data_IF_241894511189
#
_entry.id   IF_241894511189
#
_cell.length_a   1.000
_cell.length_b   1.000
_cell.length_c   1.000
_cell.angle_alpha   90.00
_cell.angle_beta   90.00
_cell.angle_gamma   90.00
#
_symmetry.space_group_name_H-M   'P 1'
#
loop_
_entity.id
_entity.type
_entity.pdbx_description
1 polymer ?
#
# COMPACT_ATOMS: atom_id res chain seq x y z
N UNK A 1 17.27 -17.17 -29.72
CA UNK A 1 17.39 -16.01 -29.11
C UNK A 1 17.59 -16.40 -27.68
N UNK A 2 18.39 -16.11 -26.90
CA UNK A 2 18.82 -15.75 -25.49
C UNK A 2 17.43 -14.72 -25.20
N UNK A 3 16.48 -15.63 -24.31
CA UNK A 3 15.42 -14.64 -23.81
C UNK A 3 16.35 -14.50 -22.49
N UNK A 4 16.01 -12.89 -22.20
CA UNK A 4 16.20 -12.15 -21.22
C UNK A 4 15.68 -12.10 -19.85
N UNK A 5 16.50 -12.78 -18.93
CA UNK A 5 15.98 -13.32 -17.27
C UNK A 5 16.00 -11.79 -16.50
N UNK A 6 14.54 -12.03 -16.22
CA UNK A 6 14.56 -10.99 -14.91
C UNK A 6 13.96 -11.97 -13.54
N UNK A 7 14.55 -10.75 -12.51
CA UNK A 7 14.08 -11.61 -10.93
C UNK A 7 13.38 -10.04 -10.46
N UNK A 8 11.92 -10.69 -10.04
CA UNK A 8 11.68 -9.39 -9.20
C UNK A 8 11.68 -10.18 -7.65
N UNK A 9 12.36 -9.40 -6.89
CA UNK A 9 12.52 -9.59 -5.40
C UNK A 9 11.22 -8.84 -4.30
N UNK A 10 10.52 -10.05 -3.64
CA UNK A 10 9.15 -9.59 -3.14
C UNK A 10 7.87 -9.91 -3.68
N UNK A 11 6.63 -10.45 -3.27
CA UNK A 11 5.91 -10.79 -3.68
C UNK A 11 4.42 -10.73 -3.17
N UNK A 12 4.23 -8.95 -2.38
CA UNK A 12 3.59 -8.37 -2.45
C UNK A 12 3.06 -7.56 -3.15
N UNK A 13 1.78 -6.62 -3.39
CA UNK A 13 1.07 -6.28 -4.26
C UNK A 13 2.41 -5.45 -5.28
N UNK A 14 3.42 -4.87 -4.78
CA UNK A 14 4.40 -3.91 -5.83
C UNK A 14 5.33 -4.83 -6.50
N UNK A 15 5.81 -5.87 -6.05
CA UNK A 15 6.44 -7.04 -6.82
C UNK A 15 5.27 -7.63 -7.58
N UNK A 16 4.20 -7.96 -7.76
CA UNK A 16 3.61 -8.93 -8.69
C UNK A 16 2.71 -8.05 -9.58
N UNK A 17 2.06 -6.52 -9.25
CA UNK A 17 1.88 -6.00 -10.43
C UNK A 17 3.22 -5.50 -11.30
N UNK A 18 4.31 -5.38 -10.65
CA UNK A 18 5.20 -4.63 -11.70
C UNK A 18 5.90 -6.24 -12.42
N UNK A 19 5.54 -7.47 -11.99
CA UNK A 19 5.97 -8.72 -12.79
C UNK A 19 4.96 -9.16 -13.67
N UNK A 20 3.60 -8.90 -13.75
CA UNK A 20 2.58 -8.87 -14.68
C UNK A 20 2.90 -7.35 -16.06
N UNK A 21 3.04 -6.32 -15.17
CA UNK A 21 3.41 -5.22 -16.42
C UNK A 21 4.48 -5.32 -17.12
N UNK A 22 5.49 -5.75 -16.74
CA UNK A 22 6.48 -6.08 -17.54
C UNK A 22 5.80 -7.27 -18.78
N UNK A 23 5.76 -8.11 -18.11
CA UNK A 23 5.30 -9.71 -18.53
C UNK A 23 4.36 -9.19 -20.11
N UNK A 24 3.59 -8.32 -19.74
CA UNK A 24 2.49 -7.73 -20.79
C UNK A 24 3.34 -7.02 -21.87
N UNK A 25 4.16 -6.11 -20.77
CA UNK A 25 5.46 -4.73 -21.91
C UNK A 25 6.01 -5.95 -23.10
N UNK A 26 6.82 -6.88 -22.74
CA UNK A 26 7.91 -7.50 -23.11
C UNK A 26 7.42 -9.04 -23.67
N UNK A 27 6.52 -9.26 -24.41
CA UNK A 27 6.04 -10.80 -24.77
C UNK A 27 7.13 -11.44 -24.72
N UNK A 28 7.26 -13.05 -23.88
CA UNK A 28 7.90 -13.64 -23.67
C UNK A 28 9.82 -13.61 -23.26
N UNK A 29 9.30 -12.65 -21.90
CA UNK A 29 10.97 -12.46 -21.58
C UNK A 29 10.32 -13.31 -20.05
N UNK A 30 11.42 -14.34 -19.68
CA UNK A 30 11.51 -14.64 -18.35
C UNK A 30 11.30 -14.47 -16.77
N UNK A 31 10.61 -14.00 -16.59
CA UNK A 31 10.11 -13.74 -14.97
C UNK A 31 10.20 -15.07 -13.91
N UNK A 32 11.04 -14.42 -12.99
CA UNK A 32 11.55 -15.26 -11.93
C UNK A 32 11.09 -14.46 -10.54
N UNK A 33 10.02 -14.76 -10.04
CA UNK A 33 9.65 -13.90 -8.49
C UNK A 33 10.65 -14.78 -7.05
N UNK A 34 11.17 -14.11 -6.76
CA UNK A 34 11.53 -14.32 -5.41
C UNK A 34 11.03 -14.05 -4.36
N UNK A 35 10.64 -14.33 -3.21
CA UNK A 35 9.91 -13.81 -2.09
C UNK A 35 10.59 -14.92 -0.76
N UNK A 36 10.55 -14.72 0.21
CA UNK A 36 10.72 -15.67 1.29
C UNK A 36 9.43 -15.52 2.53
N UNK A 37 8.17 -14.87 1.85
CA UNK A 37 6.75 -14.76 1.98
C UNK A 37 5.88 -14.23 0.76
N UNK A 38 5.32 -14.90 0.51
CA UNK A 38 4.03 -15.06 -0.28
C UNK A 38 2.30 -14.58 0.78
N UNK A 39 1.21 -14.44 -0.59
CA UNK A 39 0.17 -14.42 0.09
C UNK A 39 -0.47 -15.77 0.49
N UNK A 40 -1.02 -16.21 2.09
CA UNK A 40 -1.19 -14.56 2.64
C UNK A 40 -0.81 -13.82 3.75
N UNK A 41 0.36 -14.04 3.64
CA UNK A 41 1.13 -13.60 4.71
C UNK A 41 1.97 -12.46 4.28
N UNK A 42 2.01 -11.81 3.26
CA UNK A 42 2.29 -10.58 3.48
C UNK A 42 1.82 -9.20 4.16
N UNK A 43 2.30 -8.00 3.55
CA UNK A 43 1.72 -6.79 4.60
C UNK A 43 0.86 -6.79 3.82
N UNK A 44 0.51 -6.93 2.00
CA UNK A 44 -0.86 -6.50 1.36
C UNK A 44 -1.48 -7.00 1.75
N UNK A 45 -1.69 -8.64 2.22
CA UNK A 45 -2.72 -9.05 2.64
C UNK A 45 -3.18 -8.71 3.79
N UNK A 46 -2.78 -8.31 4.84
CA UNK A 46 -3.00 -7.23 6.05
C UNK A 46 -3.25 -5.65 5.98
N UNK A 47 -3.50 -5.32 4.55
CA UNK A 47 -3.96 -4.01 4.36
C UNK A 47 -5.47 -4.02 4.28
N UNK A 48 -6.37 -2.75 4.49
CA UNK A 48 -7.42 -2.36 4.55
C UNK A 48 -8.01 -2.71 3.24
N UNK A 49 -7.32 -2.29 2.08
CA UNK A 49 -8.31 -2.90 0.63
C UNK A 49 -8.65 -1.15 0.22
N UNK A 50 -8.97 0.06 0.78
CA UNK A 50 -9.50 0.95 0.30
C UNK A 50 -8.60 1.83 -0.23
N UNK A 51 -8.84 2.56 -1.46
CA UNK A 51 -7.98 3.16 -2.64
C UNK A 51 -8.43 4.88 -1.84
N UNK A 52 -6.95 5.01 -1.42
CA UNK A 52 -7.24 6.49 -1.62
C UNK A 52 -5.63 7.14 -1.02
N UNK A 53 -4.79 8.44 -1.88
CA UNK A 53 -4.07 9.17 -1.88
C UNK A 53 -4.20 9.18 -0.37
N UNK A 54 -2.56 8.56 0.52
CA UNK A 54 -2.02 8.74 1.80
C UNK A 54 -1.00 9.58 1.85
N UNK A 55 -0.64 10.08 2.64
CA UNK A 55 0.57 10.41 3.43
C UNK A 55 1.37 11.33 1.99
N UNK A 56 0.63 11.71 0.93
CA UNK A 56 1.49 12.55 0.29
C UNK A 56 2.21 13.32 0.16
N UNK A 57 3.99 13.41 -0.26
CA UNK A 57 4.20 14.48 0.21
C UNK A 57 4.52 15.44 -0.69
N UNK A 58 3.77 16.64 -0.67
CA UNK A 58 3.81 17.82 -1.36
C UNK A 58 4.77 17.83 -2.80
N UNK A 59 5.84 17.57 -2.29
CA UNK A 59 7.17 17.17 -3.07
C UNK A 59 7.15 17.08 -4.55
N UNK A 60 6.44 15.48 -3.80
CA UNK A 60 5.91 14.34 -5.03
C UNK A 60 4.87 14.61 -5.07
N UNK A 61 4.08 15.47 -5.14
CA UNK A 61 2.16 15.19 -5.53
C UNK A 61 1.75 15.27 -7.10
N UNK A 62 2.32 15.73 -7.40
CA UNK A 62 2.78 15.43 -9.21
C UNK A 62 2.45 14.21 -9.40
N UNK A 63 3.59 13.76 -9.57
CA UNK A 63 3.82 12.15 -9.82
C UNK A 63 2.95 10.99 -9.25
N UNK A 64 2.61 11.22 -8.06
CA UNK A 64 1.73 10.40 -7.24
C UNK A 64 0.38 10.34 -7.53
N UNK A 65 -0.34 11.79 -7.79
CA UNK A 65 -1.45 11.96 -8.58
C UNK A 65 -1.80 10.98 -9.74
N UNK A 66 -0.80 11.39 -10.95
CA UNK A 66 -0.22 10.62 -11.55
C UNK A 66 -0.73 9.14 -11.46
N UNK A 67 0.26 8.19 -11.00
CA UNK A 67 0.47 6.96 -10.35
C UNK A 67 -1.10 6.76 -9.61
N UNK A 68 -1.31 7.40 -8.97
CA UNK A 68 -2.65 7.62 -8.26
C UNK A 68 -4.00 7.51 -9.51
N UNK A 69 -4.08 8.36 -10.75
CA UNK A 69 -4.96 8.04 -11.39
C UNK A 69 -4.93 7.33 -12.47
N UNK A 70 -3.58 6.81 -12.83
CA UNK A 70 -3.65 6.10 -13.78
C UNK A 70 -3.81 4.46 -13.39
N UNK A 71 -3.77 3.99 -11.34
CA UNK A 71 -3.89 3.36 -10.25
C UNK A 71 -5.37 3.27 -10.67
N UNK A 72 -6.02 4.16 -9.91
CA UNK A 72 -8.02 4.09 -10.73
C UNK A 72 -8.00 3.44 -11.42
N UNK A 73 -7.62 3.98 -12.27
CA UNK A 73 -8.97 3.99 -14.17
C UNK A 73 -8.31 2.21 -14.30
N UNK A 74 -7.18 1.80 -13.80
CA UNK A 74 -7.06 0.13 -13.92
C UNK A 74 -7.86 -0.52 -13.14
N UNK A 75 -8.09 0.13 -12.05
CA UNK A 75 -8.87 -0.52 -11.03
C UNK A 75 -10.39 -0.49 -11.27
N UNK A 76 -10.95 0.77 -11.49
CA UNK A 76 -12.16 0.93 -12.33
C UNK A 76 -12.73 0.36 -13.40
N UNK A 77 -11.54 0.03 -14.29
CA UNK A 77 -11.88 -1.02 -15.14
C UNK A 77 -11.70 -2.00 -15.20
N UNK A 78 -11.01 -2.68 -14.51
CA UNK A 78 -11.59 -4.35 -13.53
C UNK A 78 -12.52 -4.11 -13.02
N UNK A 79 -13.41 -3.63 -12.44
CA UNK A 79 -14.52 -3.66 -11.76
C UNK A 79 -15.78 -3.54 -12.91
N UNK A 80 -15.61 -2.88 -13.98
CA UNK A 80 -16.59 -2.58 -15.17
C UNK A 80 -16.19 -4.16 -16.14
N UNK A 81 -15.35 -4.96 -15.58
CA UNK A 81 -15.28 -5.41 -16.47
C UNK A 81 -15.91 -7.03 -16.08
N UNK A 82 -15.99 -7.80 -17.07
CA UNK A 82 -17.16 -9.85 -16.52
C UNK A 82 -16.14 -9.95 -15.96
N UNK A 83 -15.05 -9.62 -15.10
CA UNK A 83 -13.82 -10.35 -14.65
C UNK A 83 -14.07 -9.98 -12.89
N UNK A 84 -15.40 -8.46 -13.42
CA UNK A 84 -15.05 -8.36 -11.39
C UNK A 84 -15.79 -8.89 -10.41
N UNK A 85 -16.40 -10.33 -10.98
CA UNK A 85 -16.91 -11.35 -10.03
C UNK A 85 -15.79 -11.94 -9.08
N UNK A 86 -14.94 -12.24 -9.86
CA UNK A 86 -13.66 -13.22 -9.83
C UNK A 86 -12.68 -12.38 -8.99
N UNK A 87 -12.83 -10.83 -9.01
CA UNK A 87 -11.54 -9.88 -8.59
C UNK A 87 -12.53 -9.34 -6.79
N UNK A 88 -11.36 -9.64 -6.33
CA UNK A 88 -11.62 -9.19 -4.67
C UNK A 88 -12.11 -7.36 -5.02
N UNK A 89 -12.43 -6.95 -5.68
CA UNK A 89 -12.16 -5.39 -6.06
C UNK A 89 -13.83 -4.73 -6.28
N UNK A 90 -14.55 -3.40 -5.35
CA UNK A 90 -15.53 -3.30 -5.69
C UNK A 90 -15.42 -1.78 -5.44
N UNK A 91 -16.40 -1.09 -6.02
CA UNK A 91 -16.94 0.20 -5.67
C UNK A 91 -17.56 0.58 -4.69
N UNK A 92 -16.80 1.31 -3.70
CA UNK A 92 -17.68 1.31 -2.46
C UNK A 92 -17.97 2.95 -2.42
N UNK A 93 -19.12 3.90 -1.78
CA UNK A 93 -19.87 5.19 -1.66
C UNK A 93 -18.90 5.43 -0.30
N UNK A 94 -18.65 6.20 0.36
CA UNK A 94 -18.92 7.04 1.47
C UNK A 94 -18.68 7.69 2.44
N UNK A 95 -18.41 8.36 3.73
CA UNK A 95 -18.37 9.70 3.88
C UNK A 95 -17.07 10.31 5.07
N UNK A 96 -16.38 11.13 4.22
CA UNK A 96 -15.43 11.55 5.02
C UNK A 96 -15.83 13.00 6.42
N UNK A 97 -15.60 12.75 7.38
CA UNK A 97 -16.34 13.30 8.27
C UNK A 97 -15.06 14.56 9.25
N UNK A 98 -13.94 14.66 8.22
CA UNK A 98 -12.71 15.40 8.73
C UNK A 98 -13.15 17.11 8.01
N UNK A 99 -13.15 18.19 8.85
CA UNK A 99 -12.72 19.15 8.95
C UNK A 99 -11.50 19.66 8.34
N UNK A 100 -11.50 20.36 7.35
CA UNK A 100 -10.39 21.01 6.46
C UNK A 100 -9.00 21.51 6.84
N UNK A 101 -8.17 21.03 6.64
CA UNK A 101 -7.00 21.23 6.43
C UNK A 101 -5.47 21.41 5.92
N UNK A 102 -5.34 22.69 4.78
CA UNK A 102 -4.09 22.25 3.48
C UNK A 102 -4.56 23.68 3.22
N UNK A 103 -2.72 24.07 3.11
CA UNK A 103 -2.09 24.51 2.17
C UNK A 103 -0.99 25.22 2.65
N UNK A 104 0.09 24.61 1.39
CA UNK A 104 1.00 25.83 0.68
C UNK A 104 2.06 24.77 0.33
N UNK A 105 2.96 25.08 -1.12
CA UNK A 105 3.71 25.12 -1.77
C UNK A 105 5.34 25.53 -1.16
N UNK A 106 6.14 24.12 -0.80
CA UNK A 106 7.76 25.16 -0.21
C UNK A 106 8.15 26.12 -1.33
N UNK A 107 8.94 27.39 -0.95
CA UNK A 107 9.03 28.69 -1.06
C UNK A 107 10.80 28.14 -2.61
N UNK A 108 11.09 27.21 -2.19
CA UNK A 108 12.29 26.69 -2.71
C UNK A 108 11.92 25.80 -4.01
N UNK A 109 11.02 25.50 -4.39
CA UNK A 109 11.24 24.53 -5.68
C UNK A 109 11.71 24.86 -6.86
N UNK A 110 11.98 26.23 -7.40
CA UNK A 110 12.32 26.78 -8.64
C UNK A 110 14.41 26.49 -8.48
N UNK A 111 15.16 26.16 -7.17
CA UNK A 111 15.99 26.17 -6.98
C UNK A 111 17.54 25.21 -7.18
N UNK A 112 16.77 24.20 -7.96
CA UNK A 112 17.73 22.39 -7.60
C UNK A 112 17.59 22.12 -9.03
N UNK A 113 18.79 21.78 -9.45
CA UNK A 113 18.79 21.47 -10.91
C UNK A 113 20.18 20.06 -10.91
N UNK A 114 19.35 18.13 -11.17
CA UNK A 114 20.41 17.24 -10.71
C UNK A 114 20.88 17.07 -10.06
N UNK A 115 20.37 16.51 -8.97
CA UNK A 115 20.54 15.37 -7.46
C UNK A 115 20.77 13.83 -7.83
N UNK A 116 22.04 13.65 -7.58
CA UNK A 116 21.93 11.59 -7.85
C UNK A 116 23.33 11.46 -6.79
N UNK A 117 23.46 10.13 -6.22
CA UNK A 117 24.25 9.45 -6.15
C UNK A 117 24.34 8.21 -4.82
N UNK A 118 24.55 6.99 -4.21
CA UNK A 118 24.57 5.70 -5.13
C UNK A 118 25.23 4.77 -4.13
N UNK A 119 24.82 3.26 -4.05
CA UNK A 119 24.84 2.40 -3.69
C UNK A 119 25.90 2.24 -2.97
N UNK A 120 25.85 0.58 -1.85
CA UNK A 120 25.89 -0.20 -2.34
C UNK A 120 25.62 -1.56 -0.70
N UNK A 121 24.51 -3.26 -1.13
CA UNK A 121 24.87 -3.95 -1.73
C UNK A 121 23.65 -5.47 -1.50
N UNK A 122 23.71 -6.36 -3.07
CA UNK A 122 22.96 -6.82 -2.60
C UNK A 122 23.38 -8.20 -2.96
N UNK A 123 22.74 -9.46 -2.30
CA UNK A 123 23.12 -10.68 -2.83
C UNK A 123 23.17 -10.83 -4.15
N UNK A 124 24.60 -11.46 -4.51
CA UNK A 124 24.79 -12.26 -5.85
C UNK A 124 23.76 -12.88 -6.39
N UNK A 125 22.80 -12.91 -7.44
CA UNK A 125 21.78 -13.85 -7.97
C UNK A 125 22.62 -13.62 -9.58
N UNK A 126 23.59 -14.53 -9.61
CA UNK A 126 24.27 -14.49 -10.90
C UNK A 126 23.87 -15.07 -11.75
N UNK A 127 22.39 -15.25 -12.06
CA UNK A 127 21.59 -15.76 -13.18
C UNK A 127 20.44 -14.88 -14.12
N UNK A 128 20.85 -13.69 -13.62
CA UNK A 128 19.95 -12.74 -13.99
C UNK A 128 20.33 -11.71 -14.69
N UNK A 129 19.68 -11.09 -15.78
CA UNK A 129 20.30 -9.64 -16.24
C UNK A 129 19.45 -8.67 -15.59
N UNK A 130 18.66 -8.75 -15.03
CA UNK A 130 17.71 -7.56 -14.40
C UNK A 130 17.15 -8.02 -13.21
N UNK A 131 17.84 -7.02 -11.74
CA UNK A 131 16.75 -7.22 -10.41
C UNK A 131 15.97 -6.57 -10.00
N UNK A 132 14.58 -6.38 -10.22
CA UNK A 132 13.65 -5.27 -9.67
C UNK A 132 13.19 -5.68 -8.12
N UNK A 133 13.66 -4.57 -7.19
CA UNK A 133 13.89 -4.61 -6.00
C UNK A 133 12.00 -4.37 -5.72
N UNK A 134 11.42 -4.69 -4.63
CA UNK A 134 10.23 -5.15 -4.19
C UNK A 134 10.26 -5.48 -3.19
N UNK A 135 10.87 -5.40 -1.86
CA UNK A 135 11.17 -6.11 -0.97
C UNK A 135 10.13 -5.18 0.62
N UNK A 136 9.58 -4.05 0.31
CA UNK A 136 8.81 -3.40 0.68
C UNK A 136 9.76 -2.47 1.95
N UNK A 137 9.06 -2.98 3.19
CA UNK A 137 9.66 -2.13 4.58
C UNK A 137 11.07 -3.24 4.63
N UNK A 138 11.30 -4.20 4.49
CA UNK A 138 12.43 -5.03 4.60
C UNK A 138 13.95 -4.39 4.17
N UNK A 139 13.35 -3.53 3.53
CA UNK A 139 14.33 -2.59 2.71
C UNK A 139 15.57 -2.03 4.49
N UNK A 140 14.44 -1.52 4.59
CA UNK A 140 15.70 -0.91 6.31
C UNK A 140 16.39 -2.48 6.93
N UNK A 141 16.38 -3.34 6.81
CA UNK A 141 17.17 -4.45 6.95
C UNK A 141 18.03 -4.73 5.84
N UNK A 142 17.52 -5.04 4.53
CA UNK A 142 18.48 -5.83 3.84
C UNK A 142 19.14 -5.11 3.04
N UNK A 143 18.87 -3.82 2.90
CA UNK A 143 19.53 -2.22 1.91
C UNK A 143 20.39 -1.68 2.98
N UNK A 144 20.03 -1.57 4.36
CA UNK A 144 20.03 -0.59 5.18
C UNK A 144 19.47 1.08 4.82
N UNK A 145 18.43 0.73 4.23
CA UNK A 145 17.68 2.27 4.32
C UNK A 145 16.87 2.78 5.38
N UNK A 146 17.75 3.95 5.93
CA UNK A 146 17.28 4.02 7.03
C UNK A 146 16.26 5.19 7.51
N UNK A 147 15.61 5.61 5.76
CA UNK A 147 14.61 6.33 5.60
C UNK A 147 13.28 5.55 5.36
N UNK A 148 13.40 4.16 5.34
CA UNK A 148 12.14 3.29 5.38
C UNK A 148 11.78 3.09 6.57
N UNK A 149 10.92 3.72 7.83
CA UNK A 149 10.39 2.70 8.70
C UNK A 149 8.93 2.51 8.43
N UNK A 150 8.71 1.38 9.75
CA UNK A 150 7.32 0.54 9.82
C UNK A 150 6.19 1.78 10.34
N UNK A 151 5.56 1.41 10.24
CA UNK A 151 3.91 1.94 10.59
C UNK A 151 3.31 0.99 10.99
N UNK A 152 4.00 0.79 12.09
CA UNK A 152 2.42 -0.79 12.39
C UNK A 152 1.18 -0.24 12.50
N UNK A 153 0.13 -0.84 11.95
CA UNK A 153 -0.95 -0.72 12.08
C UNK A 153 -2.07 -2.20 12.07
N UNK A 154 -2.68 -2.05 13.49
CA UNK A 154 -3.46 -3.30 13.60
C UNK A 154 -5.11 -3.20 13.18
N UNK A 155 -5.92 -4.08 13.04
CA UNK A 155 -7.01 -3.84 12.27
C UNK A 155 -7.95 -4.94 12.91
N UNK A 156 -9.41 -4.74 12.94
CA UNK A 156 -10.15 -6.17 13.03
C UNK A 156 -11.16 -6.14 12.30
N UNK A 157 -11.30 -7.58 11.66
CA UNK A 157 -12.23 -7.83 11.04
C UNK A 157 -13.45 -8.00 11.71
N UNK A 158 -14.41 -7.77 11.29
CA UNK A 158 -15.91 -7.83 11.50
C UNK A 158 -17.07 -8.49 10.53
N UNK A 159 -17.97 -9.32 10.62
CA UNK A 159 -19.00 -9.81 10.23
C UNK A 159 -20.03 -8.49 10.45
N UNK A 160 -20.09 -7.48 9.24
CA UNK A 160 -21.35 -6.30 9.59
C UNK A 160 -21.69 -6.27 8.23
N UNK A 161 -22.54 -7.00 7.52
CA UNK A 161 -22.35 -6.81 6.15
C UNK A 161 -23.76 -5.95 5.62
N UNK A 162 -24.90 -5.21 6.84
CA UNK A 162 -25.56 -3.88 6.35
C UNK A 162 -24.46 -2.26 6.72
N UNK A 163 -23.04 -2.76 6.76
CA UNK A 163 -22.52 -1.30 6.62
C UNK A 163 -22.15 -1.31 4.94
N UNK A 164 -22.72 -0.77 4.41
CA UNK A 164 -22.19 -0.21 2.79
C UNK A 164 -21.57 0.98 2.00
N UNK A 165 -21.64 1.70 3.30
CA UNK A 165 -20.70 2.54 2.84
C UNK A 165 -19.19 3.05 3.77
N UNK A 166 -18.22 3.32 3.12
CA UNK A 166 -16.98 3.46 4.28
C UNK A 166 -17.53 5.07 5.29
N UNK A 167 -16.35 5.12 6.42
CA UNK A 167 -16.29 6.12 7.32
C UNK A 167 -14.89 6.08 7.66
N UNK A 168 -14.82 7.88 7.18
CA UNK A 168 -13.53 7.92 7.73
C UNK A 168 -13.39 9.09 8.36
N UNK A 169 -12.38 8.99 9.33
CA UNK A 169 -12.06 10.38 10.46
C UNK A 169 -10.90 10.43 10.50
N UNK A 170 -10.27 11.56 10.05
CA UNK A 170 -8.84 11.93 10.19
C UNK A 170 -8.78 12.62 11.41
N UNK A 171 -9.69 13.05 12.23
CA UNK A 171 -9.67 13.88 13.61
C UNK A 171 -9.74 12.97 14.68
N UNK A 172 -9.31 11.46 14.60
CA UNK A 172 -9.27 11.39 15.45
C UNK A 172 -9.19 11.17 16.73
N UNK A 173 -9.65 10.42 18.31
CA UNK A 173 -9.09 10.39 19.63
C UNK A 173 -7.55 10.43 19.44
N UNK A 174 -7.03 11.36 20.19
CA UNK A 174 -5.64 11.09 20.29
C UNK A 174 -4.68 10.96 19.02
N UNK A 175 -5.59 12.01 17.76
CA UNK A 175 -4.72 11.94 16.47
C UNK A 175 -4.44 10.97 15.51
N UNK A 176 -5.27 9.88 15.94
CA UNK A 176 -4.92 8.73 15.03
C UNK A 176 -6.09 8.44 13.81
N UNK A 177 -6.11 8.35 12.63
CA UNK A 177 -7.04 8.38 11.85
C UNK A 177 -7.63 7.11 12.02
N UNK A 178 -9.46 6.92 11.90
CA UNK A 178 -10.03 6.06 11.96
C UNK A 178 -10.52 5.71 10.79
N UNK A 179 -11.14 4.36 10.39
CA UNK A 179 -11.78 4.04 9.08
C UNK A 179 -12.58 2.72 9.70
N UNK A 180 -13.57 2.79 8.70
CA UNK A 180 -14.72 1.43 8.90
C UNK A 180 -14.85 1.35 7.85
N UNK A 181 -14.31 0.04 6.36
CA UNK A 181 -14.20 -0.09 5.57
C UNK A 181 -14.85 -1.19 5.21
N UNK A 182 -16.01 -1.50 4.32
CA UNK A 182 -16.77 -2.73 3.91
C UNK A 182 -15.86 -3.32 3.47
N UNK A 183 -15.55 -4.77 3.26
CA UNK A 183 -15.05 -5.43 2.10
C UNK A 183 -15.90 -6.03 1.92
N UNK A 184 -15.08 -7.40 1.13
CA UNK A 184 -16.51 -8.49 0.50
C UNK A 184 -16.91 -9.19 1.61
N UNK A 185 -16.26 -9.83 1.83
CA UNK A 185 -16.54 -10.69 3.20
C UNK A 185 -16.64 -10.42 5.02
N UNK A 186 -15.66 -9.23 5.21
CA UNK A 186 -15.59 -8.79 6.28
C UNK A 186 -15.58 -7.14 6.27
N UNK A 187 -16.55 -6.15 7.30
CA UNK A 187 -16.35 -4.90 7.16
C UNK A 187 -14.43 -4.91 8.43
N UNK A 188 -13.48 -4.14 7.85
CA UNK A 188 -12.40 -3.44 8.70
C UNK A 188 -12.47 -2.68 9.27
N UNK A 189 -12.27 -2.43 10.44
CA UNK A 189 -11.84 -1.87 11.37
C UNK A 189 -10.44 -1.26 11.63
N UNK A 190 -9.45 -0.17 11.14
CA UNK A 190 -8.65 0.70 11.45
C UNK A 190 -8.84 1.98 12.23
N UNK A 191 -7.50 1.92 13.12
CA UNK A 191 -7.39 3.28 14.20
C UNK A 191 -6.31 3.23 14.87
N UNK A 192 -4.93 2.37 14.08
CA UNK A 192 -3.86 2.44 14.37
C UNK A 192 -2.59 2.78 14.03
N UNK A 193 -1.77 3.56 13.66
CA UNK A 193 -0.61 3.90 12.87
C UNK A 193 0.61 4.54 13.96
N UNK A 194 1.47 3.15 14.00
CA UNK A 194 2.37 3.55 14.85
C UNK A 194 3.98 3.47 14.77
N UNK A 195 4.47 4.64 14.38
CA UNK A 195 5.63 4.67 13.16
C UNK A 195 6.48 3.91 14.80
N UNK A 196 7.10 3.38 13.78
CA UNK A 196 8.74 2.37 14.18
C UNK A 196 8.54 1.47 14.82
N UNK A 197 7.71 1.20 15.08
CA UNK A 197 7.30 -0.29 15.72
C UNK A 197 7.39 -1.37 15.09
N UNK A 198 8.43 -2.51 15.32
CA UNK A 198 8.41 -3.55 14.67
C UNK A 198 7.55 -4.93 15.09
N UNK A 199 6.71 -4.69 16.22
CA UNK A 199 6.12 -5.81 16.74
C UNK A 199 4.92 -6.53 16.02
N UNK A 200 4.89 -7.97 15.90
CA UNK A 200 3.85 -8.20 14.74
C UNK A 200 2.64 -8.87 15.63
N UNK A 201 3.02 -8.99 17.17
CA UNK A 201 1.72 -9.48 17.80
C UNK A 201 0.61 -8.46 17.61
N UNK A 202 -0.27 -9.29 18.29
CA UNK A 202 -1.96 -8.19 18.66
C UNK A 202 -1.28 -7.56 19.64
N UNK A 203 -1.69 -5.93 19.79
CA UNK A 203 -2.12 -5.50 21.36
C UNK A 203 -3.40 -5.41 21.68
N UNK A 204 -3.72 -6.03 23.14
CA UNK A 204 -5.16 -5.79 23.48
C UNK A 204 -5.50 -4.13 23.71
N UNK A 205 -4.63 -3.05 24.52
CA UNK A 205 -4.95 -2.14 23.98
C UNK A 205 -5.32 -1.59 22.58
N UNK A 206 -4.82 -1.85 21.81
CA UNK A 206 -4.65 -1.21 20.54
C UNK A 206 -6.25 -1.92 19.77
N UNK A 207 -6.80 -3.39 20.18
CA UNK A 207 -8.10 -3.48 20.02
C UNK A 207 -8.59 -3.00 21.02
N UNK A 208 -9.12 -2.54 22.19
CA UNK A 208 -9.87 -1.92 22.45
C UNK A 208 -10.03 -1.02 21.88
N UNK A 209 -8.85 -0.04 21.75
CA UNK A 209 -9.08 0.90 21.32
C UNK A 209 -9.97 1.33 19.81
N UNK A 210 -9.82 0.29 18.97
CA UNK A 210 -10.04 0.45 17.26
C UNK A 210 -11.71 0.11 17.63
N UNK A 211 -12.12 -1.11 18.45
CA UNK A 211 -12.91 -0.59 18.72
C UNK A 211 -14.58 0.16 19.30
N UNK A 212 -13.73 0.42 20.62
CA UNK A 212 -14.38 1.88 21.08
C UNK A 212 -14.33 2.86 20.08
N UNK A 213 -13.24 3.15 19.28
CA UNK A 213 -13.38 4.30 18.60
C UNK A 213 -14.43 4.61 17.11
N UNK A 214 -14.13 2.77 16.54
CA UNK A 214 -14.74 2.88 15.36
C UNK A 214 -16.42 2.30 15.74
N UNK A 215 -17.18 1.71 17.01
CA UNK A 215 -18.22 1.45 17.42
C UNK A 215 -18.78 3.05 17.88
N UNK A 216 -18.34 4.27 18.43
CA UNK A 216 -18.84 5.54 18.41
C UNK A 216 -18.99 6.19 17.43
N UNK A 217 -18.43 5.99 16.07
CA UNK A 217 -18.27 6.38 14.57
C UNK A 217 -19.77 6.46 14.37
N UNK A 218 -20.41 4.97 14.28
CA UNK A 218 -21.67 4.76 13.51
C UNK A 218 -23.03 4.54 14.35
#
# INVERSE_FOLDING_TARGET
MNRHKICVIGAGVIGLSSAVRIQDKIPGIDITIIADTFSPYTTSDGSAGFWEPHLVNPDQSEELRKWGQETFDYLLGLVQSQEAGKLDAQLVSGYDFSIEHYDQDPYWKDQVIAYRKKEDSIPKINKFDLIINCVGVRAYQLLNDQNVKPIRGQIIKVIAPWIKHFYVDFDGAEGTERYILPGRDYVILVGTGQVGNWSTDINQKDKNRIWESCVNLV
#
